data_IF_974941112640
#
_entry.id   IF_974941112640
#
_cell.length_a   1.000
_cell.length_b   1.000
_cell.length_c   1.000
_cell.angle_alpha   90.00
_cell.angle_beta   90.00
_cell.angle_gamma   90.00
#
_symmetry.space_group_name_H-M   'P 1'
#
loop_
_entity.id
_entity.type
_entity.pdbx_description
1 polymer ?
#
# COMPACT_ATOMS: atom_id res chain seq x y z
N UNK A 1 22.79 -2.00 9.24
CA UNK A 1 22.19 -2.71 9.81
C UNK A 1 22.82 -3.95 8.92
N UNK A 2 23.11 -5.20 9.45
CA UNK A 2 23.57 -6.05 8.92
C UNK A 2 22.62 -6.76 7.74
N UNK A 3 23.32 -6.75 6.35
CA UNK A 3 22.49 -7.10 5.43
C UNK A 3 22.64 -8.49 5.42
N UNK A 4 21.32 -9.14 5.24
CA UNK A 4 21.43 -10.86 5.12
C UNK A 4 21.86 -11.39 4.05
N UNK A 5 22.78 -12.02 3.99
CA UNK A 5 23.74 -12.64 3.24
C UNK A 5 23.14 -13.90 2.86
N UNK A 6 22.88 -14.45 2.38
CA UNK A 6 22.53 -15.87 1.56
C UNK A 6 23.73 -16.30 0.71
N UNK A 7 23.52 -17.49 0.34
CA UNK A 7 24.37 -18.18 -0.91
C UNK A 7 22.90 -18.96 -1.57
N UNK A 8 24.06 -19.07 -2.63
CA UNK A 8 22.99 -19.58 -4.08
C UNK A 8 24.02 -20.29 -4.60
N UNK A 9 23.32 -21.86 -4.76
CA UNK A 9 23.89 -23.29 -5.70
C UNK A 9 23.06 -23.56 -6.63
N UNK A 10 23.15 -24.40 -7.69
CA UNK A 10 22.61 -25.11 -8.53
C UNK A 10 23.00 -26.34 -7.46
N UNK A 11 22.04 -27.06 -7.11
CA UNK A 11 21.59 -28.20 -5.92
C UNK A 11 21.82 -29.35 -7.28
N UNK A 12 21.66 -29.50 -8.65
CA UNK A 12 22.11 -31.00 -9.15
C UNK A 12 23.57 -31.11 -9.86
N UNK A 13 23.93 -29.81 -9.99
CA UNK A 13 25.17 -29.79 -10.50
C UNK A 13 26.49 -29.69 -9.07
N UNK A 14 25.72 -28.91 -8.05
CA UNK A 14 26.37 -28.53 -6.91
C UNK A 14 27.18 -27.41 -7.24
N UNK A 15 27.27 -26.39 -8.50
CA UNK A 15 28.08 -25.31 -8.47
C UNK A 15 27.29 -23.77 -7.60
N UNK A 16 28.12 -23.52 -7.11
CA UNK A 16 28.38 -21.86 -6.13
C UNK A 16 27.68 -20.87 -7.74
N UNK A 17 26.62 -20.54 -7.19
CA UNK A 17 26.55 -18.84 -8.48
C UNK A 17 26.95 -17.84 -7.67
N UNK A 18 26.85 -18.25 -6.13
CA UNK A 18 26.94 -17.06 -5.18
C UNK A 18 27.61 -17.66 -3.82
N UNK A 19 28.81 -17.39 -3.07
CA UNK A 19 28.92 -17.27 -1.66
C UNK A 19 28.36 -16.32 -0.82
N UNK A 20 28.53 -15.29 -1.00
CA UNK A 20 27.59 -13.79 -0.49
C UNK A 20 26.84 -13.04 -1.54
N UNK A 21 25.31 -13.39 -1.78
CA UNK A 21 24.39 -13.27 -1.97
C UNK A 21 23.57 -12.12 -1.22
N UNK A 22 23.70 -10.35 -1.82
CA UNK A 22 23.21 -9.84 -0.97
C UNK A 22 21.39 -10.00 -1.49
N UNK A 23 21.07 -9.18 -0.72
CA UNK A 23 19.31 -9.36 -0.94
C UNK A 23 18.73 -7.69 -0.84
N UNK A 24 18.01 -7.14 -2.15
CA UNK A 24 17.58 -5.95 -2.47
C UNK A 24 16.12 -5.83 -2.45
N UNK A 25 15.46 -5.58 -1.63
CA UNK A 25 13.74 -5.50 -1.09
C UNK A 25 12.95 -4.58 -1.42
N UNK A 26 13.64 -3.19 -0.96
CA UNK A 26 12.75 -2.42 -1.29
C UNK A 26 13.38 -1.73 -2.42
N UNK A 27 12.12 -0.89 -3.03
CA UNK A 27 12.07 -0.14 -4.39
C UNK A 27 13.25 0.52 -4.26
N UNK A 28 14.08 1.06 -2.98
CA UNK A 28 15.07 1.62 -3.41
C UNK A 28 16.52 1.16 -3.16
N UNK A 29 16.48 -0.19 -2.56
CA UNK A 29 17.62 -0.66 -2.86
C UNK A 29 17.79 -1.57 -4.11
N UNK A 30 16.55 -1.66 -4.78
CA UNK A 30 16.22 -2.51 -5.79
C UNK A 30 16.33 -1.06 -7.23
N UNK A 31 16.14 0.17 -6.56
CA UNK A 31 16.98 0.91 -8.57
C UNK A 31 18.22 1.34 -8.06
N UNK A 32 18.86 1.23 -6.20
CA UNK A 32 20.19 1.69 -6.68
C UNK A 32 21.21 0.23 -7.04
N UNK A 33 20.75 -1.16 -6.78
CA UNK A 33 21.16 -2.16 -6.68
C UNK A 33 22.71 -2.02 -7.16
N UNK A 34 23.56 -2.63 -7.95
CA UNK A 34 24.41 -2.39 -8.40
C UNK A 34 25.38 -0.92 -8.43
N UNK A 35 24.48 0.17 -8.67
CA UNK A 35 24.75 1.61 -9.26
C UNK A 35 25.88 2.20 -8.10
N UNK A 36 26.88 3.15 -8.49
CA UNK A 36 27.92 3.34 -7.46
C UNK A 36 28.78 2.24 -7.44
N UNK A 37 28.69 1.25 -7.71
CA UNK A 37 29.67 -0.27 -7.26
C UNK A 37 30.61 0.15 -8.35
N UNK A 38 31.94 -0.59 -7.76
CA UNK A 38 33.42 -0.61 -9.02
C UNK A 38 33.60 -1.09 -9.65
N UNK A 39 32.78 -2.43 -9.18
CA UNK A 39 33.12 -3.74 -9.73
C UNK A 39 32.03 -5.18 -8.51
N UNK A 40 31.54 -5.93 -9.06
CA UNK A 40 30.84 -7.49 -8.58
C UNK A 40 32.22 -8.70 -8.68
N UNK A 41 32.22 -8.69 -7.37
CA UNK A 41 33.79 -9.57 -7.05
C UNK A 41 33.42 -10.94 -7.27
N UNK A 42 34.17 -11.85 -7.94
CA UNK A 42 33.98 -13.72 -7.65
C UNK A 42 33.37 -13.82 -6.70
N UNK A 43 32.16 -14.80 -6.84
CA UNK A 43 31.77 -15.41 -5.26
C UNK A 43 30.34 -14.32 -4.90
N UNK A 44 30.37 -13.30 -5.04
CA UNK A 44 29.50 -11.97 -4.76
C UNK A 44 28.08 -12.05 -5.55
N UNK A 45 26.72 -11.63 -5.24
CA UNK A 45 25.83 -11.60 -6.11
C UNK A 45 25.09 -10.65 -5.25
N UNK A 46 23.87 -9.89 -5.90
CA UNK A 46 22.78 -9.24 -5.63
C UNK A 46 21.18 -10.13 -6.12
N UNK A 47 20.56 -10.43 -4.85
CA UNK A 47 19.10 -10.73 -5.72
C UNK A 47 18.22 -9.87 -5.28
N UNK A 48 17.61 -9.46 -6.77
CA UNK A 48 16.50 -8.49 -6.22
C UNK A 48 15.08 -9.20 -6.55
N UNK A 49 14.33 -8.22 -5.27
CA UNK A 49 12.97 -9.02 -5.29
C UNK A 49 11.84 -8.48 -4.62
N UNK A 50 10.88 -7.57 -5.58
CA UNK A 50 10.24 -8.59 -6.30
C UNK A 50 10.96 -7.89 -8.16
N UNK A 51 11.26 -9.05 -8.54
CA UNK A 51 12.21 -8.08 -9.94
C UNK A 51 11.30 -8.60 -11.67
N UNK A 52 11.66 -8.22 -12.58
CA UNK A 52 10.96 -8.92 -13.63
C UNK A 52 11.90 -8.41 -15.13
N UNK A 53 12.41 -6.72 -14.43
CA UNK A 53 13.39 -6.04 -15.24
C UNK A 53 14.39 -5.46 -14.59
N UNK A 54 15.75 -5.66 -14.96
CA UNK A 54 16.67 -4.68 -14.62
C UNK A 54 17.43 -3.50 -15.86
N UNK A 55 18.07 -3.24 -15.41
CA UNK A 55 19.08 -1.95 -16.22
C UNK A 55 19.99 -1.80 -15.35
N UNK A 56 21.32 -1.35 -16.47
CA UNK A 56 22.33 -1.20 -16.61
C UNK A 56 22.98 0.25 -16.36
N UNK A 57 21.84 1.57 -16.83
CA UNK A 57 21.77 2.87 -16.82
C UNK A 57 23.05 3.22 -16.17
N UNK A 58 24.05 3.65 -16.04
CA UNK A 58 24.75 4.47 -15.01
C UNK A 58 25.57 3.26 -14.95
N UNK A 59 25.54 2.09 -15.27
CA UNK A 59 26.55 1.05 -14.59
C UNK A 59 28.14 1.21 -15.04
N UNK A 60 29.34 0.72 -14.98
CA UNK A 60 30.15 0.75 -15.11
C UNK A 60 31.09 -0.33 -15.79
N UNK A 61 30.56 -1.66 -15.23
CA UNK A 61 31.07 -3.00 -16.02
C UNK A 61 29.61 -3.62 -15.97
N UNK A 62 29.98 -4.98 -17.14
CA UNK A 62 28.64 -6.02 -17.52
C UNK A 62 28.82 -6.88 -15.98
N UNK A 63 26.92 -7.37 -15.62
CA UNK A 63 26.80 -8.29 -15.01
C UNK A 63 26.24 -9.75 -15.83
N UNK A 64 26.38 -10.33 -15.40
CA UNK A 64 25.23 -11.52 -15.74
C UNK A 64 23.81 -11.98 -14.97
N UNK A 65 23.18 -12.24 -15.55
CA UNK A 65 21.50 -11.93 -15.31
C UNK A 65 21.07 -13.49 -15.09
N UNK A 66 20.10 -13.12 -14.08
CA UNK A 66 19.14 -14.54 -14.12
C UNK A 66 17.96 -14.38 -13.09
N UNK A 67 16.74 -14.74 -14.52
CA UNK A 67 15.18 -14.21 -13.88
C UNK A 67 15.36 -15.55 -13.32
N UNK A 68 14.56 -15.52 -12.21
CA UNK A 68 14.27 -17.18 -11.54
C UNK A 68 12.33 -16.29 -11.47
N UNK A 69 11.28 -17.90 -11.50
CA UNK A 69 10.37 -17.48 -10.95
C UNK A 69 9.92 -17.67 -9.27
N UNK A 70 8.78 -18.40 -8.88
CA UNK A 70 8.54 -18.11 -7.69
C UNK A 70 8.81 -19.54 -6.95
N UNK A 71 9.40 -20.22 -7.71
CA UNK A 71 9.67 -21.59 -7.08
C UNK A 71 11.79 -21.50 -7.69
N UNK A 72 12.03 -20.34 -7.41
CA UNK A 72 13.44 -20.15 -7.97
C UNK A 72 14.07 -21.06 -9.07
N UNK A 73 13.37 -21.37 -10.08
CA UNK A 73 13.76 -22.06 -11.36
C UNK A 73 13.98 -20.91 -12.07
N UNK A 74 15.17 -20.92 -13.31
CA UNK A 74 15.74 -19.53 -14.13
C UNK A 74 14.61 -19.73 -15.25
N UNK A 75 14.04 -18.62 -15.45
CA UNK A 75 12.78 -18.55 -16.55
C UNK A 75 13.86 -18.21 -17.86
N UNK A 76 15.00 -17.33 -17.39
CA UNK A 76 15.67 -16.71 -18.84
C UNK A 76 17.14 -16.60 -18.14
N UNK A 77 18.00 -15.88 -18.75
CA UNK A 77 19.03 -15.70 -18.79
C UNK A 77 19.81 -14.54 -19.95
N UNK A 78 20.83 -13.97 -19.35
CA UNK A 78 21.58 -12.67 -19.75
C UNK A 78 22.79 -12.91 -19.61
N UNK A 79 23.77 -13.02 -20.68
CA UNK A 79 24.65 -13.37 -20.16
C UNK A 79 25.72 -11.68 -20.48
N UNK A 80 26.19 -11.17 -19.90
CA UNK A 80 27.39 -10.18 -19.87
C UNK A 80 25.88 -9.00 -20.28
N UNK A 81 25.20 -9.05 -19.65
CA UNK A 81 24.91 -7.48 -19.86
C UNK A 81 25.53 -6.38 -19.57
N UNK A 82 25.51 -5.50 -20.93
CA UNK A 82 26.80 -4.71 -20.99
C UNK A 82 26.07 -3.21 -20.62
N UNK A 83 26.79 -2.46 -19.85
CA UNK A 83 27.01 -0.72 -19.46
C UNK A 83 25.52 0.04 -20.53
N UNK A 84 24.68 0.48 -19.28
CA UNK A 84 23.76 1.37 -20.53
C UNK A 84 22.78 0.61 -21.38
N UNK A 85 22.01 -0.67 -20.42
CA UNK A 85 20.80 -1.35 -21.69
C UNK A 85 19.89 -1.57 -20.68
N UNK A 86 18.63 -2.24 -20.83
CA UNK A 86 17.80 -2.34 -20.25
C UNK A 86 17.90 -4.01 -20.92
N UNK A 87 16.92 -4.73 -19.42
CA UNK A 87 16.38 -6.08 -20.52
C UNK A 87 15.38 -6.34 -20.46
N UNK A 88 15.02 -7.55 -21.41
CA UNK A 88 13.69 -7.65 -21.66
C UNK A 88 12.84 -7.60 -20.41
N UNK A 89 11.64 -7.36 -20.42
CA UNK A 89 10.68 -7.83 -19.07
C UNK A 89 10.38 -9.06 -19.16
N UNK A 90 10.81 -9.92 -18.04
CA UNK A 90 10.07 -11.09 -18.13
C UNK A 90 9.25 -11.29 -17.49
N UNK A 91 7.73 -11.21 -17.81
CA UNK A 91 6.46 -11.74 -17.31
C UNK A 91 6.57 -12.85 -16.31
N UNK A 92 7.01 -13.79 -15.84
CA UNK A 92 7.14 -15.09 -15.55
C UNK A 92 8.02 -14.87 -14.06
N UNK A 93 9.09 -13.54 -14.51
CA UNK A 93 9.99 -13.92 -13.52
C UNK A 93 9.24 -13.32 -12.13
N UNK A 94 9.81 -13.76 -10.83
CA UNK A 94 9.17 -13.27 -9.46
C UNK A 94 10.59 -12.75 -8.87
N UNK A 95 12.12 -12.85 -9.60
CA UNK A 95 12.61 -12.44 -8.82
C UNK A 95 14.31 -12.19 -9.82
N UNK A 96 15.21 -11.48 -9.53
CA UNK A 96 16.48 -11.62 -10.46
C UNK A 96 17.71 -11.80 -9.58
N UNK A 97 18.64 -12.43 -9.91
CA UNK A 97 19.56 -12.78 -9.63
C UNK A 97 21.18 -12.09 -10.54
N UNK A 98 22.07 -10.79 -9.66
CA UNK A 98 22.86 -10.10 -10.87
C UNK A 98 24.12 -10.85 -10.32
N UNK A 99 25.09 -10.91 -10.80
CA UNK A 99 26.01 -12.00 -10.69
C UNK A 99 27.35 -11.21 -11.69
N UNK A 100 28.88 -11.90 -10.99
CA UNK A 100 29.44 -11.69 -11.76
C UNK A 100 30.16 -11.84 -13.31
N UNK A 101 30.26 -10.80 -14.21
CA UNK A 101 29.98 -11.52 -15.93
C UNK A 101 30.86 -12.49 -16.43
N UNK A 102 30.37 -13.69 -16.54
CA UNK A 102 30.93 -14.85 -17.21
C UNK A 102 30.13 -15.90 -16.13
N UNK A 103 29.94 -15.72 -14.64
CA UNK A 103 29.36 -16.69 -14.10
C UNK A 103 28.63 -17.77 -14.49
N UNK A 104 27.73 -17.11 -15.12
CA UNK A 104 26.34 -18.01 -16.16
C UNK A 104 27.49 -19.20 -17.12
N UNK A 105 28.13 -18.93 -18.11
CA UNK A 105 28.90 -19.83 -18.90
C UNK A 105 30.17 -20.82 -18.00
N UNK A 106 30.40 -20.06 -16.73
CA UNK A 106 30.92 -21.08 -16.08
C UNK A 106 30.44 -22.25 -15.23
N UNK A 107 29.14 -21.96 -14.50
CA UNK A 107 28.29 -22.58 -13.94
C UNK A 107 27.34 -23.41 -15.08
N UNK A 108 27.25 -23.22 -16.21
CA UNK A 108 26.45 -23.88 -16.70
C UNK A 108 24.76 -23.40 -16.62
N UNK A 109 24.53 -22.67 -16.02
CA UNK A 109 23.26 -22.00 -15.27
C UNK A 109 22.33 -21.88 -16.73
N UNK A 110 21.33 -22.70 -17.17
CA UNK A 110 20.15 -22.48 -17.84
C UNK A 110 19.05 -22.17 -17.53
N UNK A 111 17.76 -21.73 -18.38
CA UNK A 111 16.58 -21.79 -17.84
C UNK A 111 16.17 -23.21 -17.97
N UNK A 112 15.55 -23.92 -17.02
CA UNK A 112 14.82 -24.77 -16.01
C UNK A 112 15.60 -24.99 -14.85
N UNK A 113 16.56 -24.68 -15.03
CA UNK A 113 17.49 -24.99 -13.53
C UNK A 113 17.21 -24.37 -12.55
N UNK A 114 16.58 -25.05 -11.46
CA UNK A 114 16.49 -24.69 -10.07
C UNK A 114 18.11 -23.97 -9.17
N UNK A 115 17.51 -23.10 -8.74
CA UNK A 115 18.62 -22.18 -7.96
C UNK A 115 18.01 -22.83 -6.65
N UNK A 116 18.92 -23.58 -5.51
CA UNK A 116 19.01 -23.25 -4.19
C UNK A 116 19.41 -22.02 -3.45
N UNK A 117 18.73 -21.16 -3.06
CA UNK A 117 19.01 -20.36 -2.00
C UNK A 117 18.87 -20.19 -0.59
N UNK A 118 20.03 -20.18 0.48
CA UNK A 118 19.30 -20.35 1.64
C UNK A 118 18.97 -19.45 2.54
N UNK A 119 17.60 -19.55 3.28
CA UNK A 119 17.19 -18.88 3.67
C UNK A 119 15.70 -18.78 2.94
N UNK A 120 15.45 -18.42 1.62
CA UNK A 120 14.55 -18.64 0.55
C UNK A 120 13.33 -19.20 0.85
N UNK A 121 13.16 -20.55 1.80
CA UNK A 121 11.66 -21.24 1.72
C UNK A 121 11.59 -20.75 3.08
N UNK A 122 11.77 -20.25 3.77
CA UNK A 122 11.32 -20.17 5.33
C UNK A 122 10.84 -18.72 5.13
N UNK A 123 11.17 -18.15 4.65
CA UNK A 123 11.09 -16.56 3.99
C UNK A 123 9.47 -16.80 2.72
N UNK A 124 9.21 -17.61 2.16
CA UNK A 124 8.43 -18.14 0.66
C UNK A 124 7.05 -18.34 1.97
N UNK A 125 7.44 -19.20 3.29
CA UNK A 125 6.14 -19.52 3.80
C UNK A 125 5.52 -18.70 4.64
N UNK A 126 6.47 -18.07 5.27
CA UNK A 126 6.14 -16.65 6.04
C UNK A 126 5.36 -15.40 4.88
N UNK A 127 5.96 -15.30 3.79
CA UNK A 127 5.10 -13.96 2.90
C UNK A 127 3.58 -14.96 2.48
N UNK A 128 3.72 -16.25 2.14
CA UNK A 128 1.85 -16.67 1.86
C UNK A 128 1.51 -16.77 2.61
N UNK A 129 1.83 -17.22 3.85
CA UNK A 129 0.64 -16.81 5.43
C UNK A 129 0.64 -15.27 5.35
N UNK A 130 1.45 -14.73 5.06
CA UNK A 130 1.14 -12.95 5.58
C UNK A 130 0.03 -12.57 4.75
N UNK A 131 0.25 -13.14 3.23
CA UNK A 131 -0.48 -13.02 2.17
C UNK A 131 -2.14 -13.73 2.22
N UNK A 132 -1.88 -14.41 2.98
CA UNK A 132 -3.15 -15.07 3.12
C UNK A 132 -3.82 -14.28 4.39
N UNK A 133 -3.42 -13.65 5.37
CA UNK A 133 -3.90 -13.17 6.76
C UNK A 133 -4.16 -11.96 5.74
N UNK A 134 -3.39 -11.00 4.65
CA UNK A 134 -4.45 -10.27 4.27
C UNK A 134 -4.84 -9.87 3.52
N UNK A 135 -5.08 -10.67 2.36
CA UNK A 135 -6.43 -11.40 1.82
C UNK A 135 -7.63 -11.89 2.83
N UNK A 136 -7.38 -12.30 4.00
CA UNK A 136 -8.63 -12.72 4.64
C UNK A 136 -9.19 -11.11 5.25
N UNK A 137 -7.81 -10.43 5.64
CA UNK A 137 -8.64 -8.95 6.42
C UNK A 137 -9.16 -8.43 5.16
N UNK A 138 -8.91 -8.42 4.22
CA UNK A 138 -9.54 -7.41 2.15
C UNK A 138 -11.35 -8.06 2.55
N UNK A 139 -11.00 -9.59 2.59
CA UNK A 139 -12.42 -10.31 2.63
C UNK A 139 -13.42 -10.16 3.98
N UNK A 140 -13.54 -9.89 5.14
CA UNK A 140 -13.53 -9.33 5.79
C UNK A 140 -14.18 -7.78 6.11
N UNK A 141 -13.52 -7.23 5.47
CA UNK A 141 -13.50 -5.45 5.59
C UNK A 141 -14.81 -5.41 4.19
N UNK A 142 -14.45 -6.19 3.40
CA UNK A 142 -15.47 -6.18 2.10
C UNK A 142 -16.81 -6.57 2.61
N UNK A 143 -16.95 -7.73 3.27
CA UNK A 143 -18.21 -8.44 3.92
C UNK A 143 -18.76 -7.45 4.68
N UNK A 144 -18.16 -6.66 5.68
CA UNK A 144 -18.63 -5.54 6.30
C UNK A 144 -19.76 -4.81 5.82
N UNK A 145 -18.55 -4.03 4.69
CA UNK A 145 -19.11 -3.20 3.86
C UNK A 145 -20.15 -3.66 2.82
N UNK A 146 -20.65 -4.86 3.03
CA UNK A 146 -21.12 -5.20 2.07
C UNK A 146 -23.02 -5.35 2.50
N UNK A 147 -22.38 -5.75 4.30
CA UNK A 147 -23.43 -5.73 5.10
C UNK A 147 -23.88 -4.55 5.52
N UNK A 148 -22.88 -3.49 5.55
CA UNK A 148 -24.09 -1.82 5.69
C UNK A 148 -24.70 -1.80 4.25
N UNK A 149 -24.05 -1.66 3.10
CA UNK A 149 -25.31 -1.65 1.98
C UNK A 149 -26.26 -2.25 2.39
N UNK A 150 -26.74 -3.34 2.21
CA UNK A 150 -27.58 -4.31 2.45
C UNK A 150 -28.38 -3.48 3.92
N UNK A 151 -27.99 -3.43 4.76
CA UNK A 151 -28.73 -2.43 5.72
C UNK A 151 -29.44 -1.39 5.22
N UNK A 152 -28.85 0.01 4.57
CA UNK A 152 -28.86 0.83 3.96
C UNK A 152 -30.08 0.44 2.88
N UNK A 153 -30.18 -0.80 1.85
CA UNK A 153 -30.90 -0.46 1.01
C UNK A 153 -32.41 -1.40 1.49
N UNK A 154 -32.18 -1.95 2.82
CA UNK A 154 -33.21 -2.28 3.33
C UNK A 154 -33.81 -1.11 4.12
N UNK A 155 -33.28 -0.20 4.66
CA UNK A 155 -34.05 1.20 5.13
C UNK A 155 -34.37 1.83 4.31
N UNK A 156 -33.89 2.13 3.02
CA UNK A 156 -34.63 3.16 1.75
C UNK A 156 -35.76 1.91 1.55
N UNK A 157 -35.48 0.97 1.33
CA UNK A 157 -37.37 0.17 0.67
C UNK A 157 -38.52 0.27 1.82
N UNK A 158 -37.58 0.62 3.17
CA UNK A 158 -38.79 0.80 4.45
C UNK A 158 -39.43 2.15 4.37
N UNK A 159 -38.93 3.03 4.23
CA UNK A 159 -38.68 4.64 3.95
C UNK A 159 -39.04 5.22 2.88
N UNK A 160 -39.09 4.77 1.79
CA UNK A 160 -38.93 5.66 0.33
C UNK A 160 -37.82 6.64 0.04
N UNK A 161 -36.62 6.73 1.16
CA UNK A 161 -35.68 7.89 1.21
C UNK A 161 -34.59 7.42 0.04
N UNK A 162 -34.98 6.97 -1.11
CA UNK A 162 -34.11 6.60 -2.06
C UNK A 162 -32.70 7.34 -2.37
N UNK A 163 -33.52 8.44 -2.47
CA UNK A 163 -32.15 9.64 -3.01
C UNK A 163 -31.27 9.98 -1.81
N UNK A 164 -31.86 10.19 -0.64
CA UNK A 164 -30.51 10.30 0.24
C UNK A 164 -29.41 9.16 0.62
N UNK A 165 -30.24 7.79 0.40
CA UNK A 165 -29.40 6.37 0.66
C UNK A 165 -28.53 6.16 -0.03
N UNK A 166 -29.12 5.99 -2.11
CA UNK A 166 -28.24 5.96 -2.86
C UNK A 166 -26.99 6.52 -2.83
N UNK A 167 -26.56 7.25 -2.52
CA UNK A 167 -25.16 8.15 -2.31
C UNK A 167 -24.04 7.20 -1.61
N UNK A 168 -25.09 6.81 -0.87
CA UNK A 168 -23.94 6.19 0.84
C UNK A 168 -24.14 4.69 0.36
N UNK A 169 -24.80 4.19 -0.30
CA UNK A 169 -24.65 2.64 -0.64
C UNK A 169 -23.73 2.63 -2.25
N UNK A 170 -23.85 3.57 -3.21
CA UNK A 170 -22.63 3.63 -3.71
C UNK A 170 -21.27 4.03 -3.08
N UNK A 171 -21.05 4.58 -2.25
CA UNK A 171 -19.58 4.86 -1.75
C UNK A 171 -19.25 2.98 -1.04
N UNK A 172 -20.20 2.93 -0.05
CA UNK A 172 -20.25 1.26 0.07
C UNK A 172 -19.61 0.54 -0.69
N UNK A 173 -20.62 0.35 -1.91
CA UNK A 173 -20.12 -0.56 -2.67
C UNK A 173 -18.59 -0.27 -3.72
N UNK A 174 -18.41 1.01 -3.85
CA UNK A 174 -16.81 1.58 -4.32
C UNK A 174 -15.51 1.05 -3.14
N UNK A 175 -16.10 0.88 -1.66
CA UNK A 175 -15.59 0.17 -0.80
C UNK A 175 -15.18 -0.53 -0.63
N UNK A 176 -16.28 -2.03 -0.82
CA UNK A 176 -16.38 -3.14 -1.51
C UNK A 176 -14.87 -3.61 -2.38
N UNK A 177 -15.63 -2.76 -3.95
CA UNK A 177 -14.21 -2.93 -4.89
C UNK A 177 -13.12 -2.44 -4.63
N UNK A 178 -12.94 -1.32 -3.72
CA UNK A 178 -11.34 -1.22 -3.63
C UNK A 178 -10.55 -2.05 -2.15
N UNK A 179 -11.41 -2.85 -1.66
CA UNK A 179 -10.72 -3.68 -0.44
C UNK A 179 -10.66 -5.19 -1.58
N UNK A 180 -11.58 -5.53 -2.14
CA UNK A 180 -11.48 -6.43 -2.84
C UNK A 180 -10.03 -6.72 -3.97
N UNK A 181 -9.61 -5.08 -4.75
CA UNK A 181 -9.17 -5.12 -5.58
C UNK A 181 -7.66 -4.15 -4.57
N UNK A 182 -7.47 -4.34 -3.25
CA UNK A 182 -6.88 -3.60 -2.46
C UNK A 182 -4.85 -4.07 -2.53
N UNK A 183 -4.28 -2.84 -3.09
CA UNK A 183 -2.33 -3.63 -3.32
C UNK A 183 -2.00 -3.99 -1.88
N UNK A 184 -1.21 -4.72 -1.98
CA UNK A 184 -0.04 -5.23 -1.00
C UNK A 184 0.34 -4.03 -0.16
N UNK A 185 0.46 -3.93 0.53
CA UNK A 185 1.57 -2.90 1.20
C UNK A 185 2.68 -3.20 1.61
N UNK A 186 3.48 -2.30 1.09
CA UNK A 186 4.91 -2.05 0.85
C UNK A 186 5.30 -2.08 2.52
N UNK A 187 4.79 -1.20 3.48
CA UNK A 187 5.29 -1.43 5.13
C UNK A 187 3.64 -1.33 5.36
N UNK A 188 3.92 -1.19 6.44
CA UNK A 188 2.51 -1.22 7.81
C UNK A 188 3.07 -0.53 8.80
N UNK A 189 2.92 0.21 9.97
CA UNK A 189 2.71 0.24 11.25
C UNK A 189 2.31 -0.99 11.82
N UNK A 190 3.23 -1.19 12.70
CA UNK A 190 3.12 -2.53 13.70
C UNK A 190 2.42 -1.71 15.44
N UNK A 191 3.14 -0.09 15.52
CA UNK A 191 2.74 -0.06 16.35
C UNK A 191 0.90 0.18 17.41
N UNK A 192 0.60 -0.27 18.62
CA UNK A 192 -0.56 -0.78 18.61
C UNK A 192 -1.43 0.41 18.63
N UNK A 193 -0.75 2.14 19.17
CA UNK A 193 -1.39 3.34 19.39
C UNK A 193 -2.01 3.87 17.76
N UNK A 194 -1.27 3.76 16.21
CA UNK A 194 -1.75 3.81 15.39
C UNK A 194 -2.71 2.95 14.87
N UNK A 195 -2.87 1.66 15.01
CA UNK A 195 -3.82 0.48 15.35
C UNK A 195 -5.38 1.28 16.00
N UNK A 196 -5.23 1.69 17.12
CA UNK A 196 -6.37 2.21 17.96
C UNK A 196 -6.64 3.87 17.78
N UNK A 197 -5.91 4.66 16.85
CA UNK A 197 -6.36 5.83 16.43
C UNK A 197 -7.22 5.67 14.56
N UNK A 198 -6.45 4.30 13.87
CA UNK A 198 -7.26 3.66 13.04
C UNK A 198 -8.78 2.85 12.94
N UNK A 199 -8.77 2.51 14.24
CA UNK A 199 -10.01 1.85 14.44
C UNK A 199 -10.83 2.61 14.73
N UNK A 200 -10.42 3.53 16.37
CA UNK A 200 -11.33 4.34 16.45
C UNK A 200 -12.27 5.64 14.96
N UNK A 201 -10.80 5.97 14.56
CA UNK A 201 -11.04 7.05 14.10
C UNK A 201 -12.28 6.88 12.99
N UNK A 202 -12.22 5.03 12.87
CA UNK A 202 -13.47 4.76 12.08
C UNK A 202 -14.53 3.80 12.25
N UNK A 203 -14.69 3.25 13.55
CA UNK A 203 -15.77 2.51 14.16
C UNK A 203 -16.38 3.42 14.65
N UNK A 204 -15.96 4.45 15.62
CA UNK A 204 -16.56 5.09 16.67
C UNK A 204 -17.60 5.86 16.02
N UNK A 205 -18.17 6.21 15.29
CA UNK A 205 -19.26 7.25 14.50
C UNK A 205 -20.24 6.19 14.32
N UNK A 206 -19.93 4.47 14.15
CA UNK A 206 -21.27 3.71 14.13
C UNK A 206 -22.16 3.86 15.45
N UNK A 207 -21.84 4.78 16.75
CA UNK A 207 -21.71 4.59 17.84
C UNK A 207 -23.19 5.37 17.96
N UNK A 208 -23.13 6.95 16.77
CA UNK A 208 -23.55 7.27 16.96
C UNK A 208 -25.03 7.35 17.02
N UNK A 209 -25.89 7.92 17.05
CA UNK A 209 -27.81 7.68 16.85
C UNK A 209 -28.54 9.15 17.02
N UNK A 210 -29.36 8.67 15.84
CA UNK A 210 -30.44 10.14 15.49
C UNK A 210 -31.31 10.44 16.74
N UNK A 211 -31.71 11.23 16.99
CA UNK A 211 -32.59 11.80 17.95
C UNK A 211 -33.64 11.78 17.53
N UNK A 212 -34.86 11.67 18.08
CA UNK A 212 -36.30 12.00 17.49
C UNK A 212 -36.67 13.13 16.87
N UNK A 213 -35.87 14.24 17.11
CA UNK A 213 -35.81 15.96 16.70
C UNK A 213 -34.68 16.41 16.47
N UNK A 214 -35.15 16.54 14.82
CA UNK A 214 -34.15 17.43 14.19
C UNK A 214 -33.97 18.57 14.98
N UNK A 215 -32.44 19.13 14.97
CA UNK A 215 -32.02 20.04 15.45
C UNK A 215 -32.34 21.81 15.32
N UNK A 216 -32.65 22.95 15.41
CA UNK A 216 -32.74 23.66 14.94
C UNK A 216 -32.09 24.52 13.67
N UNK A 217 -31.02 23.68 13.46
CA UNK A 217 -29.88 23.47 12.49
C UNK A 217 -30.23 22.57 11.46
N UNK A 218 -31.24 22.00 12.10
CA UNK A 218 -30.98 20.56 11.19
C UNK A 218 -30.96 20.82 9.57
N UNK A 219 -31.89 21.34 8.91
CA UNK A 219 -31.42 22.00 7.29
C UNK A 219 -30.40 21.90 6.89
N UNK A 220 -29.40 22.65 7.52
CA UNK A 220 -27.96 22.79 7.19
C UNK A 220 -27.04 21.75 7.30
N UNK A 221 -27.44 20.63 7.75
CA UNK A 221 -26.74 19.10 8.40
C UNK A 221 -26.30 18.59 6.72
N UNK A 222 -27.96 18.52 6.43
CA UNK A 222 -27.61 17.65 4.80
C UNK A 222 -27.16 18.44 3.98
N UNK A 223 -26.47 19.38 3.71
CA UNK A 223 -25.78 19.87 2.65
C UNK A 223 -24.37 19.80 3.07
N UNK A 224 -23.98 19.66 4.50
CA UNK A 224 -22.64 19.22 5.15
C UNK A 224 -22.41 17.86 5.21
N UNK A 225 -23.31 16.76 5.06
CA UNK A 225 -23.18 15.40 4.99
C UNK A 225 -22.88 15.16 3.52
N UNK A 226 -23.59 15.94 2.52
CA UNK A 226 -23.76 15.67 0.64
C UNK A 226 -22.04 16.11 0.36
N UNK A 227 -22.03 16.94 0.87
CA UNK A 227 -20.64 17.38 0.35
C UNK A 227 -19.53 16.91 1.12
N UNK A 228 -19.72 15.86 2.30
CA UNK A 228 -18.35 15.30 2.79
C UNK A 228 -18.38 13.99 2.25
N UNK A 229 -19.47 13.87 1.65
CA UNK A 229 -19.82 12.64 0.97
C UNK A 229 -18.74 12.40 -0.38
N UNK A 230 -19.35 13.82 -1.55
CA UNK A 230 -19.02 13.84 -2.34
C UNK A 230 -17.10 13.89 -2.34
N UNK A 231 -16.78 14.55 -1.42
CA UNK A 231 -15.28 14.75 -1.01
C UNK A 231 -14.79 13.67 -0.96
N UNK A 232 -15.35 12.68 0.59
CA UNK A 232 -14.68 11.04 0.68
C UNK A 232 -14.89 10.45 -0.61
N UNK A 233 -15.84 10.27 -1.55
CA UNK A 233 -16.09 9.93 -2.70
C UNK A 233 -14.68 10.02 -3.65
N UNK A 234 -14.49 11.48 -3.99
CA UNK A 234 -13.72 11.94 -4.67
C UNK A 234 -12.03 11.36 -4.40
N UNK A 235 -11.72 11.55 -3.17
CA UNK A 235 -10.86 11.35 -2.29
C UNK A 235 -10.20 9.47 -2.29
N UNK A 236 -11.58 8.76 -2.78
CA UNK A 236 -11.25 7.45 -2.56
C UNK A 236 -10.56 6.93 -3.78
N UNK A 237 -11.89 7.75 -5.20
CA UNK A 237 -11.09 7.34 -7.15
C UNK A 237 -9.75 7.65 -6.30
N UNK A 238 -9.38 8.77 -6.20
CA UNK A 238 -8.08 9.13 -6.44
C UNK A 238 -7.20 8.55 -5.55
N UNK A 239 -7.23 7.77 -4.77
CA UNK A 239 -6.44 7.01 -3.91
C UNK A 239 -6.18 5.61 -4.25
N UNK A 240 -7.54 5.13 -4.91
CA UNK A 240 -7.78 4.27 -5.91
C UNK A 240 -7.59 2.48 -4.57
N UNK A 241 -6.72 1.80 -5.59
CA UNK A 241 -6.35 0.65 -4.96
C UNK A 241 -5.68 0.51 -3.43
N UNK A 242 -4.84 2.05 -3.21
CA UNK A 242 -3.52 2.64 -2.24
C UNK A 242 -4.79 2.81 -0.74
N UNK A 243 -6.17 2.55 -1.13
CA UNK A 243 -6.99 2.59 0.92
C UNK A 243 -6.19 1.77 1.83
N UNK A 244 -6.14 2.16 2.86
CA UNK A 244 -6.41 1.29 4.33
C UNK A 244 -6.84 1.80 5.47
N UNK A 245 -6.99 1.12 6.49
CA UNK A 245 -7.59 1.68 7.87
C UNK A 245 -6.58 2.06 8.43
N UNK A 246 -5.09 1.26 8.15
CA UNK A 246 -4.12 1.48 9.31
C UNK A 246 -3.51 2.40 8.70
N UNK A 247 -2.13 2.75 9.07
CA UNK A 247 -0.89 3.96 8.56
C UNK A 247 -0.16 2.43 7.67
N UNK A 248 0.11 2.44 6.27
CA UNK A 248 0.93 1.28 5.80
C UNK A 248 1.04 2.76 4.22
N UNK A 249 1.96 1.89 3.58
CA UNK A 249 2.58 2.43 2.36
C UNK A 249 2.09 1.65 1.22
N UNK A 250 1.14 2.01 0.30
CA UNK A 250 0.33 1.24 -0.72
C UNK A 250 0.70 1.95 -1.60
N UNK A 251 1.76 2.92 -2.12
CA UNK A 251 1.75 4.07 -3.46
C UNK A 251 1.09 5.48 -2.89
N UNK A 252 2.36 6.38 -2.48
CA UNK A 252 1.84 7.59 -2.55
C UNK A 252 0.93 8.26 -3.30
N UNK A 253 0.20 9.22 -3.14
CA UNK A 253 -0.90 9.93 -3.94
C UNK A 253 -0.81 11.20 -3.74
N UNK A 254 -0.51 11.84 -4.88
CA UNK A 254 -0.23 13.16 -5.00
C UNK A 254 -1.16 14.31 -5.93
N UNK A 255 -2.30 13.17 -7.02
CA UNK A 255 -2.83 14.09 -8.15
C UNK A 255 -4.06 14.11 -7.58
N UNK A 256 -4.81 15.14 -8.15
CA UNK A 256 -6.28 15.54 -8.58
C UNK A 256 -6.30 16.38 -7.42
N UNK A 257 -7.04 15.74 -6.47
CA UNK A 257 -7.94 16.75 -4.68
C UNK A 257 -6.27 16.70 -3.78
N UNK A 258 -6.08 15.49 -4.10
CA UNK A 258 -4.10 15.45 -3.15
C UNK A 258 -3.36 16.28 -3.16
N UNK A 259 -3.50 17.40 -4.39
CA UNK A 259 -2.90 18.71 -4.86
C UNK A 259 -3.01 19.76 -3.71
N UNK A 260 -4.36 19.63 -3.49
CA UNK A 260 -4.77 20.70 -2.70
C UNK A 260 -5.16 20.53 -0.66
N UNK A 261 -5.16 19.34 -0.68
CA UNK A 261 -5.35 18.96 0.69
C UNK A 261 -4.61 17.42 1.00
N UNK A 262 -3.78 17.49 1.83
CA UNK A 262 -3.32 16.03 1.78
C UNK A 262 -4.18 14.61 2.15
N UNK A 263 -5.36 15.26 3.06
CA UNK A 263 -5.94 14.05 3.41
C UNK A 263 -7.69 14.61 3.04
N UNK A 264 -7.77 14.92 1.70
CA UNK A 264 -9.35 15.22 1.54
C UNK A 264 -10.41 14.21 1.88
N UNK A 265 -10.04 12.84 2.01
CA UNK A 265 -11.11 11.98 2.52
C UNK A 265 -11.06 11.77 4.39
N UNK A 266 -10.39 12.31 4.84
CA UNK A 266 -10.97 13.00 6.49
C UNK A 266 -11.32 14.32 6.62
N UNK A 267 -10.85 15.08 5.50
CA UNK A 267 -11.52 16.45 5.59
C UNK A 267 -13.03 15.67 5.12
N UNK A 268 -13.51 15.30 3.94
CA UNK A 268 -14.82 14.75 4.06
C UNK A 268 -15.54 14.23 5.21
N UNK A 269 -15.18 13.23 6.18
CA UNK A 269 -15.67 12.60 7.05
C UNK A 269 -15.58 13.60 8.15
N UNK A 270 -15.30 14.54 8.22
CA UNK A 270 -15.04 15.27 9.37
C UNK A 270 -16.55 16.40 9.05
N UNK A 271 -16.35 16.81 7.47
CA UNK A 271 -17.53 17.65 7.47
C UNK A 271 -18.82 16.79 7.48
N UNK A 272 -18.90 15.40 6.93
CA UNK A 272 -20.11 14.38 7.63
C UNK A 272 -20.48 14.20 8.64
N UNK A 273 -19.68 13.94 9.56
CA UNK A 273 -19.81 14.23 10.82
C UNK A 273 -20.41 15.07 11.60
N UNK A 274 -19.66 16.27 11.34
CA UNK A 274 -20.40 17.64 11.78
C UNK A 274 -21.84 17.83 11.19
N UNK A 275 -22.40 17.46 9.83
CA UNK A 275 -23.55 17.72 9.29
C UNK A 275 -24.74 16.83 10.14
N UNK A 276 -24.18 15.51 10.28
CA UNK A 276 -24.57 14.66 11.42
C UNK A 276 -24.79 14.82 12.77
N UNK A 277 -24.12 15.85 13.27
CA UNK A 277 -24.33 16.36 14.81
C UNK A 277 -25.64 17.14 14.46
N UNK A 278 -25.50 18.40 13.70
CA UNK A 278 -26.15 19.67 13.23
C UNK A 278 -27.55 18.84 13.22
N UNK A 279 -28.21 17.53 12.35
CA UNK A 279 -29.16 17.50 12.27
C UNK A 279 -29.76 16.69 13.12
N UNK A 280 -28.70 16.08 14.28
CA UNK A 280 -29.03 15.16 15.47
C UNK A 280 -28.67 15.85 16.85
N UNK A 281 -28.58 16.44 17.17
CA UNK A 281 -27.82 17.37 18.27
C UNK A 281 -28.18 16.59 19.61
N UNK A 282 -27.26 16.12 20.09
CA UNK A 282 -27.11 14.81 21.51
C UNK A 282 -25.81 14.97 21.54
N UNK A 283 -25.85 15.55 23.67
CA UNK A 283 -24.61 15.31 24.22
C UNK A 283 -23.86 14.05 23.42
N UNK A 284 -24.33 12.89 23.61
CA UNK A 284 -23.52 11.64 22.68
C UNK A 284 -23.07 11.62 21.85
N UNK A 285 -23.86 12.59 21.00
CA UNK A 285 -23.39 12.50 19.21
C UNK A 285 -22.01 13.65 19.87
N UNK A 286 -22.34 14.51 20.23
CA UNK A 286 -21.30 15.63 20.04
C UNK A 286 -19.95 15.48 20.70
N UNK A 287 -20.15 14.10 21.56
CA UNK A 287 -18.77 13.73 22.27
C UNK A 287 -18.09 12.50 21.35
N UNK A 288 -18.57 11.39 20.69
CA UNK A 288 -18.38 11.06 19.56
C UNK A 288 -17.68 11.55 18.81
N UNK A 289 -18.16 12.34 18.41
CA UNK A 289 -18.06 13.48 16.88
C UNK A 289 -16.43 13.69 17.84
N UNK A 290 -16.26 14.57 18.76
CA UNK A 290 -15.17 15.25 18.81
C UNK A 290 -14.09 13.87 19.12
N UNK A 291 -14.35 12.81 19.85
CA UNK A 291 -13.50 12.10 19.84
C UNK A 291 -13.03 11.35 17.95
N UNK A 292 -13.79 11.54 17.61
CA UNK A 292 -13.67 10.93 16.23
C UNK A 292 -12.94 11.87 15.92
N UNK A 293 -12.89 13.09 15.66
CA UNK A 293 -12.05 14.44 14.91
C UNK A 293 -10.61 14.07 15.88
N UNK A 294 -10.82 13.84 16.99
CA UNK A 294 -9.08 13.92 17.45
C UNK A 294 -8.60 12.68 17.10
N UNK A 295 -9.41 11.55 17.18
CA UNK A 295 -8.46 9.89 16.43
C UNK A 295 -8.00 10.39 14.91
N UNK A 296 -9.01 10.90 14.06
CA UNK A 296 -8.77 10.87 12.44
C UNK A 296 -7.75 12.14 12.52
N UNK A 297 -7.67 13.16 13.03
CA UNK A 297 -6.38 14.04 12.99
C UNK A 297 -5.43 13.45 13.40
N UNK A 298 -5.21 12.41 14.82
CA UNK A 298 -4.25 11.82 15.05
C UNK A 298 -3.38 10.89 14.11
N UNK A 299 -4.58 10.13 13.40
CA UNK A 299 -4.31 9.26 12.42
C UNK A 299 -3.58 9.92 11.18
N UNK A 300 -4.25 11.06 11.07
CA UNK A 300 -3.34 11.61 9.89
C UNK A 300 -1.86 11.98 10.21
N UNK A 301 -1.38 12.87 11.50
CA UNK A 301 -0.13 12.88 12.11
C UNK A 301 0.74 11.58 11.58
N UNK A 302 0.04 10.91 12.69
CA UNK A 302 0.83 8.95 12.33
C UNK A 302 1.07 8.62 10.92
N UNK A 303 0.35 8.68 10.14
CA UNK A 303 0.25 8.64 8.64
C UNK A 303 1.05 9.53 8.14
N UNK A 304 0.99 10.53 8.42
CA UNK A 304 2.46 11.60 7.37
C UNK A 304 3.93 11.11 8.11
N UNK A 305 3.78 11.29 9.57
CA UNK A 305 4.97 10.69 9.94
C UNK A 305 5.84 9.09 9.63
N UNK A 306 4.74 8.33 9.17
CA UNK A 306 5.07 6.94 8.66
C UNK A 306 5.51 7.04 7.28
N UNK A 307 4.79 8.13 6.20
CA UNK A 307 5.05 7.99 4.61
C UNK A 307 6.11 9.00 4.75
N UNK A 308 6.31 10.00 5.38
CA UNK A 308 7.91 10.75 5.23
C UNK A 308 9.24 10.27 5.49
N UNK A 309 9.05 8.73 5.84
CA UNK A 309 10.53 7.87 5.67
C UNK A 309 10.63 7.76 3.94
N UNK A 310 9.72 7.82 3.38
CA UNK A 310 9.80 8.21 1.63
C UNK A 310 10.19 9.97 0.96
N UNK A 311 11.51 10.19 0.63
CA UNK A 311 11.62 11.55 0.07
C UNK A 311 11.16 12.06 -0.68
N UNK A 312 9.85 11.45 -1.55
CA UNK A 312 8.85 11.59 -2.68
C UNK A 312 7.89 12.44 -1.01
N UNK A 313 7.70 11.72 -0.33
CA UNK A 313 6.62 12.20 0.70
C UNK A 313 7.24 13.30 1.34
N UNK A 314 8.10 14.18 1.85
CA UNK A 314 9.11 15.24 2.25
C UNK A 314 8.63 16.12 1.20
N UNK A 315 8.85 16.23 0.05
CA UNK A 315 8.81 16.92 -1.10
C UNK A 315 6.94 17.18 -1.40
N UNK A 316 6.32 16.06 -0.89
CA UNK A 316 4.83 16.53 -1.18
C UNK A 316 4.54 17.15 0.21
N UNK A 317 5.06 17.22 1.23
CA UNK A 317 4.66 18.32 2.46
C UNK A 317 4.85 19.27 2.26
N UNK A 318 5.91 19.40 1.47
CA UNK A 318 6.42 21.22 0.80
C UNK A 318 5.28 21.74 0.35
N UNK A 319 4.98 20.88 -0.59
CA UNK A 319 4.56 21.14 -1.75
C UNK A 319 2.75 21.48 -1.62
N UNK A 320 2.39 20.67 -0.78
CA UNK A 320 0.75 20.59 -0.22
C UNK A 320 0.67 21.33 1.52
N UNK A 321 1.09 21.95 1.87
CA UNK A 321 1.14 22.57 3.31
C UNK A 321 -0.13 22.12 4.17
N UNK A 322 -1.41 21.79 3.60
CA UNK A 322 -2.36 21.83 3.97
C UNK A 322 -3.10 20.55 4.31
N UNK A 323 -3.44 19.62 5.53
CA UNK A 323 -3.57 18.94 5.81
C UNK A 323 -4.92 18.41 5.61
N UNK A 324 -6.27 18.86 6.53
CA UNK A 324 -7.35 18.59 5.98
C UNK A 324 -7.73 20.04 5.31
N UNK A 325 -8.17 20.80 5.93
CA UNK A 325 -8.98 22.70 5.15
C UNK A 325 -7.81 23.34 4.53
N UNK A 326 -7.74 23.30 3.22
CA UNK A 326 -6.60 24.78 3.01
C UNK A 326 -6.62 26.03 3.73
N UNK A 327 -5.61 26.31 4.22
CA UNK A 327 -5.31 27.61 5.06
C UNK A 327 -5.18 27.53 6.28
N UNK A 328 -5.49 26.13 6.38
CA UNK A 328 -5.42 25.55 8.46
C UNK A 328 -4.40 24.39 8.15
N UNK A 329 -3.83 25.06 9.61
CA UNK A 329 -2.45 24.28 10.06
C UNK A 329 -2.82 22.88 10.92
#
# INVERSE_FOLDING_TARGET
MSEATHRARDPASGAVLADRLRSARTHWARLWGLLGTRRLAPGDGLWLMPCRQVHTIGMRYPIDVAFLDEGYRVVCTIDGLRPGRLSPWVACASSVLELPAGTLARTRLAAGTRVEIEGAAENGRGRRIGAMGAAACNLGLASLYVLFAAAHLAVARRTGEWATTMPIVGQEFLLVMLFLARRPSLSTSFRPSDWTLGIVGTFAPLLMRASGRAGALGGLGAPFVLCGLLLTVTGLLFLGRSIGVVAADRGIKMEGIYRVVRHPMYAGYSLSYLGYVLSYPSARNCLITAVTLVALNGRAVVEERFLARSPFYRDYLRRVPWRLVPYVY
#
